data_IF_121359547403
#
_entry.id   IF_121359547403
#
_cell.length_a   1.000
_cell.length_b   1.000
_cell.length_c   1.000
_cell.angle_alpha   90.00
_cell.angle_beta   90.00
_cell.angle_gamma   90.00
#
_symmetry.space_group_name_H-M   'P 1'
#
loop_
_entity.id
_entity.type
_entity.pdbx_description
1 polymer ?
#
# COMPACT_ATOMS: atom_id res chain seq x y z
N UNK A 1 12.33 20.82 -11.89
CA UNK A 1 12.64 20.11 -13.13
C UNK A 1 13.07 21.21 -14.57
N UNK A 2 11.94 22.26 -14.20
CA UNK A 2 12.31 23.42 -15.06
C UNK A 2 13.28 24.41 -15.62
N UNK A 3 14.57 24.12 -14.37
CA UNK A 3 15.54 25.09 -14.01
C UNK A 3 16.43 24.65 -14.71
N UNK A 4 16.82 23.00 -14.87
CA UNK A 4 17.97 22.28 -15.25
C UNK A 4 18.15 22.53 -16.74
N UNK A 5 17.46 22.90 -17.92
CA UNK A 5 17.44 22.20 -19.38
C UNK A 5 17.24 20.76 -19.39
N UNK A 6 16.91 19.74 -18.44
CA UNK A 6 17.01 18.43 -18.93
C UNK A 6 15.86 17.90 -19.49
N UNK A 7 15.95 17.55 -20.67
CA UNK A 7 15.03 16.60 -21.74
C UNK A 7 14.09 15.64 -20.59
N UNK A 8 14.99 14.83 -19.91
CA UNK A 8 14.88 13.61 -18.81
C UNK A 8 15.41 13.27 -17.84
N UNK A 9 14.80 12.50 -16.80
CA UNK A 9 15.97 12.52 -15.70
C UNK A 9 15.79 10.56 -15.36
N UNK A 10 16.79 10.30 -15.52
CA UNK A 10 17.30 8.48 -14.96
C UNK A 10 17.77 8.13 -13.60
N UNK A 11 17.00 8.00 -13.08
CA UNK A 11 16.84 7.65 -11.70
C UNK A 11 17.70 6.00 -11.03
N UNK A 12 17.71 6.09 -10.16
CA UNK A 12 18.64 3.87 -9.31
C UNK A 12 16.99 3.33 -9.17
N UNK A 13 16.27 3.45 -9.54
CA UNK A 13 14.93 3.42 -8.93
C UNK A 13 14.66 1.37 -9.59
N UNK A 14 14.54 0.49 -9.56
CA UNK A 14 14.29 -0.82 -9.91
C UNK A 14 12.58 -0.87 -10.21
N UNK A 15 12.46 -0.36 -11.08
CA UNK A 15 10.88 -0.20 -12.51
C UNK A 15 11.25 -0.37 -13.85
N UNK A 16 10.48 -0.15 -14.79
CA UNK A 16 10.24 -0.11 -16.04
C UNK A 16 8.94 0.75 -16.14
N UNK A 17 9.44 1.36 -17.41
CA UNK A 17 8.17 1.70 -18.43
C UNK A 17 8.17 0.97 -19.72
N UNK A 18 7.05 1.25 -20.11
CA UNK A 18 6.55 0.70 -21.67
C UNK A 18 7.45 1.50 -22.72
N UNK A 19 8.17 2.71 -22.55
CA UNK A 19 9.09 3.08 -23.72
C UNK A 19 10.72 2.97 -23.54
N UNK A 20 10.80 2.68 -24.34
CA UNK A 20 13.06 2.50 -24.46
C UNK A 20 13.32 3.72 -24.25
N UNK A 21 14.36 3.46 -23.60
CA UNK A 21 15.36 5.04 -23.42
C UNK A 21 15.44 5.58 -24.19
N UNK A 22 15.82 5.61 -25.68
CA UNK A 22 15.65 6.22 -26.76
C UNK A 22 14.15 7.31 -27.03
N UNK A 23 13.07 6.20 -26.35
CA UNK A 23 12.04 6.84 -27.26
C UNK A 23 11.58 7.88 -25.75
N UNK A 24 12.05 7.78 -25.11
CA UNK A 24 11.79 9.11 -23.75
C UNK A 24 12.40 10.19 -24.52
N UNK A 25 13.87 10.40 -25.23
CA UNK A 25 14.58 11.64 -25.84
C UNK A 25 13.59 12.06 -26.85
N UNK A 26 12.72 11.62 -27.64
CA UNK A 26 12.29 12.07 -28.93
C UNK A 26 10.28 12.57 -28.31
N UNK A 27 10.04 12.20 -27.21
CA UNK A 27 8.96 13.33 -27.23
C UNK A 27 9.35 14.79 -26.81
N UNK A 28 7.92 14.77 -28.02
CA UNK A 28 8.31 16.31 -28.22
C UNK A 28 7.42 17.10 -27.41
N UNK A 29 7.30 18.05 -26.24
CA UNK A 29 6.79 18.51 -25.50
C UNK A 29 5.63 18.91 -25.49
N UNK A 30 4.17 18.61 -25.35
CA UNK A 30 2.73 19.27 -26.33
C UNK A 30 2.38 19.58 -24.65
N UNK A 31 2.43 21.27 -24.52
CA UNK A 31 2.19 22.40 -23.60
C UNK A 31 0.53 21.55 -23.20
N UNK A 32 0.22 20.91 -22.34
CA UNK A 32 -1.04 20.56 -21.65
C UNK A 32 -2.00 21.98 -21.96
N UNK A 33 -3.08 21.23 -22.41
CA UNK A 33 -4.43 22.56 -23.18
C UNK A 33 -5.43 22.73 -21.76
N UNK A 34 -4.98 24.21 -21.05
CA UNK A 34 -5.70 24.65 -19.93
C UNK A 34 -7.13 24.62 -20.22
N UNK A 35 -7.84 24.18 -20.96
CA UNK A 35 -9.27 24.05 -21.20
C UNK A 35 -10.46 22.76 -20.16
N UNK A 36 -11.16 22.96 -20.18
CA UNK A 36 -11.92 21.90 -19.79
C UNK A 36 -12.27 20.97 -20.56
N UNK A 37 -11.68 21.10 -21.24
CA UNK A 37 -12.47 19.72 -22.09
C UNK A 37 -10.87 18.63 -22.18
N UNK A 38 -10.57 17.72 -21.31
CA UNK A 38 -9.70 16.60 -21.74
C UNK A 38 -9.96 16.10 -23.04
N UNK A 39 -8.76 16.52 -23.96
CA UNK A 39 -8.75 16.20 -25.30
C UNK A 39 -8.45 14.12 -25.57
N UNK A 40 -9.56 13.40 -25.28
CA UNK A 40 -9.71 11.68 -25.10
C UNK A 40 -8.39 11.67 -26.10
N UNK A 41 -8.02 11.80 -26.89
CA UNK A 41 -6.79 11.30 -28.09
C UNK A 41 -5.55 12.04 -27.35
N UNK A 42 -4.73 12.43 -26.45
CA UNK A 42 -3.61 12.35 -25.88
C UNK A 42 -3.27 11.43 -25.07
N UNK A 43 -4.52 10.62 -24.05
CA UNK A 43 -4.77 9.57 -23.15
C UNK A 43 -4.47 8.11 -24.27
N UNK A 44 -4.36 8.11 -25.59
CA UNK A 44 -4.16 6.98 -25.74
C UNK A 44 -2.48 6.48 -26.07
N UNK A 45 -1.79 7.65 -25.81
CA UNK A 45 -0.52 6.97 -25.61
C UNK A 45 0.21 7.21 -24.12
N UNK A 46 -0.82 6.66 -23.10
CA UNK A 46 -0.16 6.49 -21.65
C UNK A 46 1.21 5.53 -21.42
N UNK A 47 1.97 6.17 -20.94
CA UNK A 47 3.07 5.61 -20.59
C UNK A 47 2.75 4.56 -19.48
N UNK A 48 3.22 3.63 -18.93
CA UNK A 48 2.89 2.19 -18.17
C UNK A 48 4.35 2.50 -17.36
N UNK A 49 3.70 2.19 -15.88
CA UNK A 49 4.48 1.98 -15.01
C UNK A 49 4.54 0.22 -14.49
N UNK A 50 6.00 -0.26 -15.42
CA UNK A 50 6.27 -1.93 -14.95
C UNK A 50 6.40 -2.78 -14.06
N UNK A 51 6.31 -3.39 -13.38
CA UNK A 51 7.43 -4.07 -12.13
C UNK A 51 9.18 -4.32 -13.16
N UNK A 52 9.90 -3.86 -11.79
CA UNK A 52 11.30 -4.66 -11.98
C UNK A 52 11.38 -6.08 -12.73
N UNK A 53 12.24 -6.51 -13.40
CA UNK A 53 13.08 -7.74 -13.68
C UNK A 53 13.38 -8.64 -12.03
N UNK A 54 13.98 -7.77 -11.26
CA UNK A 54 14.11 -8.18 -9.91
C UNK A 54 12.92 -7.65 -8.74
N UNK A 55 12.17 -8.87 -8.72
CA UNK A 55 10.90 -8.59 -7.96
C UNK A 55 11.40 -8.18 -6.57
N UNK A 56 12.47 -8.69 -5.50
CA UNK A 56 12.64 -8.41 -4.76
C UNK A 56 13.23 -7.05 -4.28
N UNK A 57 13.63 -6.43 -5.50
CA UNK A 57 13.92 -5.15 -5.41
C UNK A 57 13.20 -4.12 -6.39
N UNK A 58 11.81 -4.01 -6.77
CA UNK A 58 10.98 -3.74 -7.52
C UNK A 58 10.04 -2.59 -6.62
N UNK A 59 10.26 -1.54 -7.24
CA UNK A 59 9.80 0.10 -6.47
C UNK A 59 8.68 0.25 -7.32
N UNK A 60 8.26 -0.18 -7.77
CA UNK A 60 6.98 0.36 -8.58
C UNK A 60 5.91 0.45 -7.25
N UNK A 61 5.65 0.12 -5.93
CA UNK A 61 5.25 0.57 -5.30
C UNK A 61 5.23 1.98 -4.59
N UNK A 62 6.71 2.21 -4.43
CA UNK A 62 6.95 3.80 -4.12
C UNK A 62 6.22 4.71 -5.31
N UNK A 63 6.52 3.84 -6.46
CA UNK A 63 6.76 4.98 -7.35
C UNK A 63 4.86 4.89 -8.18
N UNK A 64 4.40 4.25 -7.37
CA UNK A 64 2.55 4.04 -7.60
C UNK A 64 1.67 5.32 -7.43
N UNK A 65 2.29 6.59 -7.20
CA UNK A 65 1.80 8.01 -6.80
C UNK A 65 2.68 8.74 -8.08
N UNK A 66 3.28 8.25 -8.61
CA UNK A 66 4.09 9.57 -9.81
C UNK A 66 3.25 9.54 -11.00
N UNK A 67 3.05 11.37 -11.25
CA UNK A 67 2.26 11.89 -12.19
C UNK A 67 2.74 11.20 -14.05
N UNK A 68 1.49 11.22 -14.29
CA UNK A 68 1.76 10.98 -15.82
C UNK A 68 3.11 11.63 -16.24
N UNK A 69 2.96 12.92 -16.66
CA UNK A 69 4.11 14.16 -16.91
C UNK A 69 5.69 13.33 -16.53
N UNK A 70 5.50 13.10 -15.22
CA UNK A 70 7.06 12.93 -14.51
C UNK A 70 7.23 11.82 -15.01
N UNK A 71 6.34 10.60 -15.31
CA UNK A 71 6.51 9.20 -15.99
C UNK A 71 7.32 9.13 -16.86
N UNK A 72 6.57 9.78 -18.07
CA UNK A 72 7.13 9.91 -19.50
C UNK A 72 8.50 10.88 -19.68
N UNK A 73 8.83 11.21 -18.92
CA UNK A 73 10.46 11.78 -18.83
C UNK A 73 11.44 11.14 -17.91
N UNK A 74 10.93 9.86 -17.48
CA UNK A 74 11.91 9.03 -16.94
C UNK A 74 12.48 8.05 -17.26
N UNK A 75 13.63 7.72 -17.05
CA UNK A 75 14.32 6.31 -17.48
C UNK A 75 14.66 5.53 -16.65
N UNK A 76 14.25 4.86 -16.15
CA UNK A 76 14.85 3.32 -15.31
C UNK A 76 15.71 2.49 -15.84
N UNK A 77 17.18 2.86 -15.53
CA UNK A 77 18.15 1.76 -16.17
C UNK A 77 18.58 0.42 -15.52
N UNK A 78 18.40 0.36 -14.38
CA UNK A 78 17.92 -0.74 -13.44
C UNK A 78 17.01 -1.55 -13.34
N UNK A 79 15.82 -1.18 -14.59
CA UNK A 79 14.72 -1.95 -14.75
C UNK A 79 14.41 -3.24 -15.09
N UNK A 80 15.83 -3.33 -16.13
CA UNK A 80 15.67 -4.80 -16.34
C UNK A 80 16.62 -6.11 -16.07
N UNK A 81 17.62 -5.05 -14.60
CA UNK A 81 18.81 -5.88 -14.24
C UNK A 81 18.23 -6.24 -12.82
N UNK A 82 18.89 -7.33 -12.36
CA UNK A 82 19.13 -7.70 -10.74
C UNK A 82 19.96 -6.97 -10.04
N UNK A 83 20.24 -6.86 -8.79
CA UNK A 83 20.88 -6.43 -8.10
C UNK A 83 22.09 -6.89 -7.99
N UNK A 84 22.27 -8.24 -7.67
CA UNK A 84 23.84 -9.10 -8.35
C UNK A 84 24.28 -8.75 -8.95
N UNK A 85 23.55 -8.13 -10.59
CA UNK A 85 23.94 -7.89 -11.93
C UNK A 85 24.34 -6.38 -12.04
N UNK A 86 23.91 -5.68 -11.46
CA UNK A 86 24.42 -3.93 -11.14
C UNK A 86 25.34 -4.15 -9.91
N UNK A 87 25.52 -4.55 -8.96
CA UNK A 87 26.78 -4.75 -8.30
C UNK A 87 28.07 -5.30 -9.46
N UNK A 88 27.81 -6.42 -10.00
CA UNK A 88 29.09 -7.21 -10.62
C UNK A 88 29.50 -5.87 -11.99
N UNK A 89 28.52 -5.18 -12.59
CA UNK A 89 28.80 -4.06 -13.30
C UNK A 89 29.50 -3.00 -12.88
N UNK A 90 29.14 -2.37 -11.64
CA UNK A 90 29.58 -2.24 -10.64
C UNK A 90 31.41 -2.12 -10.61
N UNK A 91 31.45 -3.52 -10.03
CA UNK A 91 32.55 -3.98 -9.72
C UNK A 91 33.57 -3.69 -11.22
N UNK A 92 33.26 -4.24 -12.18
CA UNK A 92 33.86 -4.49 -13.72
C UNK A 92 34.20 -2.92 -13.67
N UNK A 93 33.07 -1.95 -13.45
CA UNK A 93 33.64 -1.01 -13.77
C UNK A 93 34.42 0.05 -12.71
N UNK A 94 34.93 -0.53 -11.32
CA UNK A 94 36.07 -0.52 -10.73
C UNK A 94 34.80 0.59 -10.09
N UNK A 95 34.37 0.40 -9.33
CA UNK A 95 33.04 1.48 -8.38
C UNK A 95 33.28 0.84 -7.31
N UNK A 96 34.45 0.41 -6.95
CA UNK A 96 34.19 -0.05 -5.14
C UNK A 96 34.06 0.30 -4.07
N UNK A 97 33.65 1.87 -4.61
CA UNK A 97 33.45 2.76 -3.24
C UNK A 97 31.85 2.45 -3.09
N UNK A 98 30.98 2.22 -4.48
CA UNK A 98 29.45 1.93 -4.39
C UNK A 98 28.95 0.73 -3.84
N UNK A 99 29.91 -0.18 -3.69
CA UNK A 99 30.24 -1.84 -3.51
C UNK A 99 29.83 -1.99 -1.83
N UNK A 100 30.77 -0.98 -1.34
CA UNK A 100 30.83 -1.04 0.50
C UNK A 100 29.82 -0.50 0.79
N UNK A 101 28.86 0.47 0.11
CA UNK A 101 28.03 1.39 0.85
C UNK A 101 26.66 0.66 0.95
N UNK A 102 26.20 0.19 2.72
CA UNK A 102 25.21 -0.07 2.95
C UNK A 102 24.15 0.46 1.97
N UNK A 103 22.50 -0.57 2.11
CA UNK A 103 21.64 -0.35 1.44
C UNK A 103 21.20 1.21 2.35
N UNK A 104 20.47 1.92 2.14
CA UNK A 104 19.76 3.34 3.17
C UNK A 104 18.28 2.06 3.29
N UNK A 105 18.66 1.85 4.65
CA UNK A 105 17.15 1.39 5.23
C UNK A 105 16.33 2.27 6.04
N UNK A 106 14.51 2.43 6.07
CA UNK A 106 13.99 3.31 6.90
C UNK A 106 13.64 4.25 5.88
N UNK A 107 12.78 5.30 6.89
CA UNK A 107 12.29 6.30 6.14
C UNK A 107 13.27 7.67 5.81
N UNK A 108 13.08 7.87 4.31
CA UNK A 108 14.47 8.57 3.50
C UNK A 108 14.22 10.14 4.60
N UNK A 109 15.62 10.12 4.31
CA UNK A 109 16.02 11.94 6.04
C UNK A 109 16.22 11.14 7.45
N UNK A 110 15.44 10.28 7.77
CA UNK A 110 15.41 10.31 9.19
C UNK A 110 16.39 9.55 10.02
N UNK A 111 17.40 8.48 9.37
CA UNK A 111 18.84 7.56 8.60
C UNK A 111 17.69 6.24 9.85
N UNK A 112 19.04 5.89 10.63
CA UNK A 112 18.68 5.12 11.65
C UNK A 112 18.35 5.32 12.87
N UNK A 113 17.16 5.75 13.24
CA UNK A 113 16.49 6.49 14.75
C UNK A 113 15.78 5.10 15.26
N UNK A 114 15.43 5.28 16.33
CA UNK A 114 14.27 4.80 17.51
C UNK A 114 13.52 5.30 16.64
N UNK A 115 12.39 4.68 16.22
CA UNK A 115 11.41 5.46 15.76
C UNK A 115 10.05 5.54 16.44
N UNK A 116 9.75 5.31 17.48
CA UNK A 116 8.94 5.61 19.24
C UNK A 116 9.57 6.98 19.64
N UNK A 117 10.96 6.99 19.57
CA UNK A 117 11.53 8.16 20.22
C UNK A 117 11.50 9.69 19.13
N UNK A 118 11.57 9.24 17.84
CA UNK A 118 11.81 10.11 16.87
C UNK A 118 10.19 10.64 16.82
N UNK A 119 9.17 10.15 16.98
CA UNK A 119 7.86 10.60 16.61
C UNK A 119 7.91 11.59 17.91
N UNK A 120 8.31 11.32 19.01
CA UNK A 120 7.46 11.88 20.40
C UNK A 120 8.12 13.31 20.48
N UNK A 121 9.39 14.04 19.29
CA UNK A 121 9.81 15.05 19.57
C UNK A 121 8.89 15.70 18.92
N UNK A 122 7.26 15.39 18.13
CA UNK A 122 6.99 16.40 17.29
C UNK A 122 4.87 15.67 17.82
N UNK A 123 5.14 14.38 18.56
CA UNK A 123 3.86 14.95 19.74
C UNK A 123 3.78 14.30 20.45
N UNK A 124 2.99 14.91 21.51
CA UNK A 124 2.87 14.67 23.27
C UNK A 124 2.11 13.34 23.03
N UNK A 125 3.12 12.46 23.95
CA UNK A 125 1.84 11.41 24.60
C UNK A 125 0.79 11.25 25.00
N UNK A 126 -0.47 10.40 24.40
CA UNK A 126 -1.29 10.03 24.86
C UNK A 126 -1.89 8.83 25.27
N UNK A 127 -1.50 8.58 26.42
CA UNK A 127 -1.62 7.43 27.05
C UNK A 127 -2.98 6.30 26.66
N UNK A 128 -3.02 5.24 27.09
CA UNK A 128 -4.41 4.55 26.31
C UNK A 128 -3.90 3.26 26.82
N UNK A 129 -4.60 1.92 26.63
CA UNK A 129 -4.55 0.82 27.57
C UNK A 129 -4.50 -0.11 26.44
N UNK A 130 -4.14 -1.26 26.47
CA UNK A 130 -4.34 -2.06 26.10
C UNK A 130 -5.57 -2.91 25.87
N UNK A 131 -6.52 -3.59 25.43
CA UNK A 131 -7.35 -4.10 25.29
C UNK A 131 -7.65 -5.31 24.21
N UNK A 132 -7.93 -6.70 25.11
CA UNK A 132 -8.29 -7.68 24.82
C UNK A 132 -9.33 -7.64 23.56
N UNK A 133 -9.17 -8.35 22.59
CA UNK A 133 -10.71 -8.47 21.69
C UNK A 133 -11.55 -9.85 22.07
N UNK A 134 -11.08 -10.54 22.32
CA UNK A 134 -11.65 -11.93 23.21
C UNK A 134 -12.77 -11.71 24.46
N UNK A 135 -12.19 -10.81 25.26
CA UNK A 135 -13.15 -10.85 26.80
C UNK A 135 -12.60 -9.73 27.41
N UNK A 136 -11.99 -8.46 26.42
CA UNK A 136 -12.31 -6.95 26.93
C UNK A 136 -11.41 -6.45 28.42
N UNK A 137 -10.69 -7.55 28.86
CA UNK A 137 -9.90 -7.11 29.97
C UNK A 137 -8.71 -6.56 29.51
N UNK A 138 -7.96 -5.57 29.79
CA UNK A 138 -7.14 -4.24 30.04
C UNK A 138 -5.93 -5.07 30.26
N UNK A 139 -5.09 -5.67 29.43
CA UNK A 139 -3.71 -6.31 29.81
C UNK A 139 -2.23 -5.45 30.24
N UNK A 140 -2.70 -4.32 30.52
CA UNK A 140 -1.67 -3.12 30.17
C UNK A 140 -2.09 -1.26 29.47
N UNK A 141 -0.65 -0.78 29.58
CA UNK A 141 -0.98 0.51 29.26
C UNK A 141 0.41 1.12 28.29
N UNK A 142 0.29 1.79 27.27
CA UNK A 142 0.96 2.77 26.43
C UNK A 142 1.23 4.16 26.24
N UNK A 143 2.08 4.65 25.68
CA UNK A 143 2.29 5.97 25.19
C UNK A 143 1.59 6.90 24.45
N UNK A 144 0.88 5.85 23.88
CA UNK A 144 -0.02 6.68 22.35
C UNK A 144 -0.47 5.17 21.51
N UNK A 145 -1.23 5.38 20.93
CA UNK A 145 -2.14 4.25 19.77
C UNK A 145 -1.47 4.97 18.38
N UNK A 146 -0.79 6.38 18.06
CA UNK A 146 0.15 6.21 17.03
C UNK A 146 1.22 5.59 16.73
N UNK A 147 1.95 5.15 17.95
CA UNK A 147 2.91 4.23 18.25
C UNK A 147 2.60 3.23 17.82
N UNK A 148 1.29 2.51 17.22
CA UNK A 148 1.37 1.12 16.84
C UNK A 148 0.56 1.28 15.66
N UNK A 149 0.91 0.24 14.87
CA UNK A 149 0.09 -0.48 13.32
C UNK A 149 -0.27 -1.67 13.76
N UNK A 150 -1.32 -1.72 13.00
CA UNK A 150 -2.15 -2.67 12.88
C UNK A 150 -1.05 -4.36 12.86
N UNK A 151 -1.33 -5.38 12.91
CA UNK A 151 -0.54 -6.60 13.14
C UNK A 151 0.86 -6.52 13.60
N UNK A 152 0.97 -5.33 14.31
CA UNK A 152 2.63 -5.28 15.38
C UNK A 152 2.36 -6.17 16.38
N UNK A 153 3.37 -6.80 17.20
CA UNK A 153 3.71 -7.26 17.92
C UNK A 153 3.24 -6.26 19.08
N UNK A 154 2.59 -6.41 20.16
CA UNK A 154 2.38 -5.30 21.27
C UNK A 154 3.12 -6.11 22.93
N UNK A 155 3.95 -5.32 22.87
CA UNK A 155 5.07 -5.43 23.95
C UNK A 155 4.69 -5.19 25.39
N UNK A 156 3.55 -6.39 25.41
CA UNK A 156 2.59 -6.09 27.02
C UNK A 156 3.82 -7.07 28.17
N UNK A 157 3.96 -6.23 29.30
CA UNK A 157 4.63 -6.79 30.43
C UNK A 157 3.78 -7.72 31.23
N UNK A 158 4.51 -9.26 31.44
CA UNK A 158 3.64 -10.23 32.03
C UNK A 158 2.57 -11.15 31.26
N UNK A 159 2.81 -11.12 29.98
CA UNK A 159 2.13 -11.70 28.78
C UNK A 159 3.34 -13.13 27.97
N UNK A 160 2.94 -14.65 28.73
CA UNK A 160 3.76 -15.65 28.17
C UNK A 160 3.69 -15.37 26.50
N UNK A 161 2.32 -15.13 26.25
CA UNK A 161 2.07 -16.00 24.33
C UNK A 161 2.16 -14.30 24.17
N UNK A 162 2.66 -14.07 22.51
CA UNK A 162 2.74 -12.86 21.52
C UNK A 162 1.36 -12.55 21.60
N UNK A 163 1.14 -11.07 21.76
CA UNK A 163 -0.08 -10.09 21.11
C UNK A 163 -0.02 -9.40 20.63
N UNK A 164 -0.61 -9.08 19.79
CA UNK A 164 -1.02 -8.34 18.37
C UNK A 164 -1.94 -7.38 18.23
N UNK A 165 -1.83 -5.87 17.58
CA UNK A 165 -2.48 -5.18 17.42
C UNK A 165 -3.33 -5.37 16.51
N UNK A 166 -4.48 -5.28 16.78
CA UNK A 166 -5.74 -5.80 15.70
C UNK A 166 -7.10 -4.80 15.04
N UNK A 167 -6.58 -3.95 16.02
CA UNK A 167 -7.69 -2.23 16.03
C UNK A 167 -6.55 -1.30 16.65
N UNK A 168 -7.57 -0.35 16.41
CA UNK A 168 -7.31 1.46 16.99
C UNK A 168 -8.57 2.03 17.47
N UNK A 169 -8.36 2.37 18.36
CA UNK A 169 -9.69 3.01 18.60
C UNK A 169 -9.28 4.43 19.14
N UNK A 170 -8.78 5.09 18.20
CA UNK A 170 -8.42 7.04 18.20
C UNK A 170 -9.19 7.81 19.34
N UNK A 171 -11.07 6.93 19.39
CA UNK A 171 -11.49 8.40 20.12
C UNK A 171 -11.37 8.28 21.79
N UNK A 172 -11.51 6.64 22.47
CA UNK A 172 -10.84 6.16 23.12
C UNK A 172 -9.25 6.00 23.94
N UNK A 173 -8.53 6.54 22.65
CA UNK A 173 -6.94 6.20 22.44
C UNK A 173 -6.49 5.01 23.22
N UNK A 174 -7.32 3.71 22.81
CA UNK A 174 -7.21 2.65 23.06
C UNK A 174 -6.59 1.54 21.91
N UNK A 175 -5.61 0.51 21.85
CA UNK A 175 -5.26 -0.34 21.08
C UNK A 175 -5.60 -1.71 21.79
N UNK A 176 -6.66 -1.73 20.41
CA UNK A 176 -6.96 -3.40 20.41
C UNK A 176 -6.23 -4.57 20.03
N UNK A 177 -5.94 -5.78 21.24
CA UNK A 177 -4.93 -6.90 20.83
C UNK A 177 -5.45 -8.17 20.97
N UNK A 178 -4.85 -9.31 20.30
CA UNK A 178 -5.40 -10.46 20.08
C UNK A 178 -3.93 -11.28 20.32
N UNK A 179 -4.43 -12.53 20.93
CA UNK A 179 -3.26 -13.14 21.25
C UNK A 179 -2.48 -14.17 19.60
N UNK A 180 -1.95 -14.57 19.88
CA UNK A 180 -1.36 -15.50 18.38
C UNK A 180 -1.01 -14.72 17.53
N UNK A 181 -0.17 -15.01 16.48
CA UNK A 181 0.15 -14.68 15.24
C UNK A 181 -1.15 -14.67 13.52
N UNK A 182 -1.42 -15.59 14.23
CA UNK A 182 -2.96 -16.31 13.00
C UNK A 182 -3.93 -15.77 13.50
N UNK A 183 -4.53 -15.14 14.94
CA UNK A 183 -5.35 -14.60 14.86
C UNK A 183 -6.64 -14.33 14.37
N UNK A 184 -7.97 -14.53 14.08
CA UNK A 184 -8.91 -14.53 12.91
C UNK A 184 -9.07 -12.74 13.01
N UNK A 185 -8.76 -12.37 13.78
CA UNK A 185 -9.38 -10.70 14.13
C UNK A 185 -8.17 -9.78 13.51
N UNK A 186 -7.07 -10.50 12.82
CA UNK A 186 -5.92 -9.85 12.50
C UNK A 186 -6.11 -9.63 10.88
N UNK A 187 -7.32 -10.80 10.25
CA UNK A 187 -7.66 -11.17 9.21
C UNK A 187 -8.84 -9.99 8.41
N UNK A 188 -8.65 -9.26 7.17
CA UNK A 188 -9.71 -8.79 6.57
C UNK A 188 -10.15 -8.94 4.91
N UNK A 189 -10.89 -8.80 4.36
CA UNK A 189 -10.78 -9.24 2.74
C UNK A 189 -11.13 -8.00 2.08
N UNK A 190 -11.58 -7.11 3.01
CA UNK A 190 -12.66 -5.72 2.17
C UNK A 190 -11.89 -4.71 3.04
N UNK A 191 -11.44 -3.45 2.06
CA UNK A 191 -10.96 -1.94 2.27
C UNK A 191 -11.68 -1.40 1.61
N UNK A 192 -11.39 -0.02 1.75
CA UNK A 192 -12.11 0.88 1.30
C UNK A 192 -10.89 1.95 0.71
N UNK A 193 -10.22 2.86 -0.35
CA UNK A 193 -9.27 3.71 -0.61
C UNK A 193 -9.94 5.10 -0.88
N UNK A 194 -9.42 6.03 -0.56
CA UNK A 194 -9.32 7.20 -1.30
C UNK A 194 -9.30 7.31 -2.60
N UNK A 195 -9.43 8.58 -3.04
CA UNK A 195 -9.51 9.04 -4.98
C UNK A 195 -8.24 8.39 -5.41
N UNK A 196 -8.25 6.90 -6.23
CA UNK A 196 -7.35 6.13 -6.90
C UNK A 196 -6.54 6.89 -7.78
N UNK A 197 -5.20 7.14 -7.29
CA UNK A 197 -4.17 8.25 -8.38
C UNK A 197 -3.84 6.89 -9.51
N UNK A 198 -4.16 6.69 -10.58
CA UNK A 198 -3.96 6.14 -11.67
C UNK A 198 -2.69 6.63 -12.65
N UNK A 199 -1.73 6.13 -12.66
CA UNK A 199 -1.00 6.22 -13.31
C UNK A 199 -1.20 6.17 -14.96
N UNK A 200 -2.01 6.07 -15.54
CA UNK A 200 -2.47 6.18 -16.94
C UNK A 200 -3.44 7.24 -17.00
N UNK A 201 -3.70 8.50 -15.62
CA UNK A 201 -4.74 9.30 -15.50
C UNK A 201 -6.16 9.03 -15.36
N UNK A 202 -6.69 8.08 -16.03
CA UNK A 202 -8.11 7.67 -15.91
C UNK A 202 -8.05 6.19 -15.33
N UNK A 203 -8.79 5.18 -14.57
CA UNK A 203 -9.23 4.17 -14.21
C UNK A 203 -9.12 3.60 -15.75
N UNK A 204 -8.85 1.83 -15.89
CA UNK A 204 -8.54 1.20 -16.66
C UNK A 204 -10.41 0.76 -17.74
N UNK A 205 -10.50 1.00 -18.77
CA UNK A 205 -11.55 0.88 -19.19
C UNK A 205 -12.31 -0.42 -18.98
N UNK A 206 -11.98 -1.24 -18.85
CA UNK A 206 -12.80 -2.46 -18.07
C UNK A 206 -13.46 -2.23 -16.84
N UNK A 207 -12.69 -1.49 -15.79
CA UNK A 207 -13.46 -0.91 -14.66
C UNK A 207 -13.90 -0.23 -14.80
N UNK A 208 -14.31 1.32 -15.87
CA UNK A 208 -14.93 1.84 -15.91
C UNK A 208 -16.20 1.40 -16.42
N UNK A 209 -16.41 0.53 -17.69
CA UNK A 209 -17.27 -0.23 -18.44
C UNK A 209 -18.29 -0.90 -17.31
N UNK A 210 -17.35 -2.11 -16.61
CA UNK A 210 -18.08 -2.98 -15.79
C UNK A 210 -18.08 -2.43 -14.56
N UNK A 211 -17.93 -1.61 -13.83
CA UNK A 211 -17.70 -1.22 -12.28
C UNK A 211 -16.81 -1.91 -11.89
N UNK A 212 -16.33 -3.03 -12.11
CA UNK A 212 -15.86 -4.16 -11.46
C UNK A 212 -14.58 -4.52 -12.30
N UNK A 213 -13.28 -4.84 -11.41
CA UNK A 213 -12.35 -5.61 -12.39
C UNK A 213 -11.61 -6.63 -11.58
N UNK A 214 -10.82 -7.44 -11.90
CA UNK A 214 -9.80 -8.71 -11.34
C UNK A 214 -8.78 -8.30 -11.65
N UNK A 215 -8.05 -8.00 -10.69
CA UNK A 215 -6.18 -7.20 -10.05
C UNK A 215 -5.44 -7.90 -9.38
N UNK A 216 -4.91 -7.26 -9.24
CA UNK A 216 -3.64 -7.43 -7.90
C UNK A 216 -3.56 -6.63 -6.87
N UNK A 217 -3.07 -6.76 -5.64
CA UNK A 217 -2.74 -5.44 -4.52
C UNK A 217 -1.98 -5.76 -4.08
N UNK A 218 -1.18 -4.77 -3.32
CA UNK A 218 -0.46 -4.98 -2.18
C UNK A 218 -0.67 -3.68 -1.70
N UNK A 219 -0.14 -3.88 -0.39
CA UNK A 219 -0.22 -2.82 0.87
C UNK A 219 0.82 -2.57 1.65
N UNK A 220 2.02 -3.74 1.58
CA UNK A 220 3.28 -3.37 2.12
C UNK A 220 4.44 -3.62 0.62
N UNK A 221 5.28 -3.13 0.73
CA UNK A 221 6.45 -2.49 -0.32
C UNK A 221 6.84 -4.69 -0.02
N UNK A 222 7.48 -5.26 -0.76
CA UNK A 222 8.04 -6.63 -0.86
C UNK A 222 6.93 -7.73 -0.29
N UNK A 223 5.65 -7.13 0.09
CA UNK A 223 4.29 -7.87 0.07
C UNK A 223 3.93 -9.16 -1.56
N UNK A 224 3.84 -10.14 -1.32
CA UNK A 224 3.24 -11.30 -2.47
C UNK A 224 1.71 -10.27 -2.96
N UNK A 225 2.39 -10.07 -4.34
CA UNK A 225 0.56 -9.79 -4.71
C UNK A 225 -0.67 -10.59 -4.29
N UNK A 226 -1.91 -9.75 -4.03
CA UNK A 226 -2.55 -10.66 -3.56
C UNK A 226 -4.11 -10.76 -4.61
N UNK A 227 -4.60 -11.61 -5.15
CA UNK A 227 -5.39 -11.37 -5.72
C UNK A 227 -7.03 -10.36 -5.64
N UNK A 228 -7.42 -9.77 -6.28
CA UNK A 228 -8.48 -8.97 -5.67
C UNK A 228 -9.51 -8.73 -6.92
N UNK A 229 -10.51 -7.97 -6.17
CA UNK A 229 -11.44 -7.51 -7.37
C UNK A 229 -11.88 -5.93 -6.53
N UNK A 230 -11.54 -4.70 -8.02
CA UNK A 230 -12.21 -3.64 -7.58
C UNK A 230 -13.40 -3.18 -8.27
N UNK A 231 -14.12 -2.81 -7.55
CA UNK A 231 -15.01 -1.96 -7.64
C UNK A 231 -15.36 -0.60 -7.33
N UNK A 232 -15.24 0.25 -8.70
CA UNK A 232 -15.29 1.28 -8.21
C UNK A 232 -16.41 2.79 -8.60
N UNK A 233 -16.01 3.52 -7.31
CA UNK A 233 -17.36 4.46 -7.00
C UNK A 233 -17.65 5.45 -7.91
N UNK A 234 -18.33 6.46 -7.93
CA UNK A 234 -18.77 8.04 -8.64
C UNK A 234 -17.77 8.48 -8.60
N UNK A 235 -17.05 8.63 -6.50
CA UNK A 235 -16.29 9.40 -6.18
C UNK A 235 -14.28 9.26 -6.53
N UNK A 236 -14.80 8.57 -7.47
CA UNK A 236 -13.20 8.28 -7.85
C UNK A 236 -12.86 7.03 -6.82
N UNK A 237 -13.04 6.97 -5.97
CA UNK A 237 -12.81 5.56 -4.07
C UNK A 237 -13.20 4.07 -5.19
N UNK A 238 -12.48 3.38 -4.53
CA UNK A 238 -12.48 1.83 -4.74
C UNK A 238 -12.87 1.02 -3.91
N UNK A 239 -14.00 0.07 -3.45
CA UNK A 239 -13.43 -1.16 -3.12
C UNK A 239 -12.73 -1.93 -3.39
N UNK A 240 -11.59 -2.57 -2.87
CA UNK A 240 -11.08 -3.82 -2.65
C UNK A 240 -11.85 -5.17 -2.01
N UNK A 241 -11.71 -5.85 -2.83
CA UNK A 241 -12.17 -7.26 -2.16
C UNK A 241 -11.33 -8.44 -2.31
N UNK A 242 -10.36 -8.90 -1.71
CA UNK A 242 -9.19 -9.87 -1.86
C UNK A 242 -9.85 -10.93 -1.68
N UNK A 243 -9.55 -11.91 -2.66
CA UNK A 243 -10.06 -13.24 -2.70
C UNK A 243 -9.86 -13.80 -1.56
N UNK A 244 -8.98 -14.05 -1.40
CA UNK A 244 -8.45 -14.32 0.30
C UNK A 244 -7.86 -13.05 1.49
N UNK A 245 -8.83 -13.39 2.60
CA UNK A 245 -8.43 -12.68 3.63
C UNK A 245 -7.24 -12.06 3.99
N UNK A 246 -6.77 -11.10 4.42
CA UNK A 246 -5.06 -10.85 4.12
C UNK A 246 -5.14 -9.71 5.64
N UNK A 247 -4.06 -10.72 6.06
CA UNK A 247 -3.36 -10.38 7.52
C UNK A 247 -2.67 -8.48 7.68
N UNK A 248 -3.49 -8.35 8.70
CA UNK A 248 -2.93 -6.87 9.06
C UNK A 248 -3.21 -5.51 8.19
N UNK A 249 -4.18 -5.49 7.17
CA UNK A 249 -4.45 -4.55 6.44
C UNK A 249 -4.39 -3.34 7.61
N UNK A 250 -4.27 -1.95 6.63
CA UNK A 250 -3.84 -0.71 7.36
C UNK A 250 -4.23 0.20 7.29
N UNK A 251 -5.11 1.04 7.78
CA UNK A 251 -5.27 2.29 7.61
C UNK A 251 -4.20 3.84 7.47
N UNK A 252 -4.04 4.29 6.42
CA UNK A 252 -3.34 5.10 6.19
C UNK A 252 -2.39 4.56 4.90
N UNK A 253 -1.81 3.22 4.72
CA UNK A 253 -1.07 2.95 4.00
C UNK A 253 -1.65 2.92 2.41
N UNK A 254 -0.79 2.71 1.70
CA UNK A 254 -1.25 2.72 -0.19
C UNK A 254 -1.85 1.19 -0.08
N UNK A 255 -2.62 0.93 -1.02
CA UNK A 255 -3.01 0.16 -1.66
C UNK A 255 -2.73 -0.10 -3.26
N UNK A 256 -1.77 -1.08 -3.83
CA UNK A 256 -1.19 -0.78 -4.96
C UNK A 256 -1.49 -1.80 -5.76
N UNK A 257 -2.40 -1.60 -7.60
CA UNK A 257 -3.12 -1.92 -7.88
C UNK A 257 -2.01 -2.44 -8.92
N UNK A 258 -1.86 -3.59 -9.36
CA UNK A 258 -1.44 -4.19 -10.37
C UNK A 258 -2.34 -5.20 -11.25
N UNK A 259 -2.03 -5.39 -12.79
CA UNK A 259 -2.39 -6.32 -13.86
C UNK A 259 -1.61 -6.71 -14.50
N UNK A 260 -1.05 -8.21 -14.20
CA UNK A 260 0.12 -8.42 -15.44
C UNK A 260 1.51 -8.01 -14.63
N UNK A 261 2.25 -7.07 -14.98
CA UNK A 261 3.48 -6.83 -15.02
C UNK A 261 3.54 -5.00 -14.71
N UNK A 262 1.89 -4.45 -14.57
CA UNK A 262 1.48 -2.86 -15.02
C UNK A 262 1.23 -2.64 -13.83
N UNK A 263 2.05 -1.52 -12.95
CA UNK A 263 0.98 -0.81 -11.65
C UNK A 263 0.46 -0.14 -12.37
N UNK A 264 -0.71 -0.14 -12.01
CA UNK A 264 -1.89 0.59 -12.67
C UNK A 264 -2.08 2.21 -11.66
N UNK A 265 -1.58 1.85 -10.48
CA UNK A 265 -2.04 3.33 -9.61
C UNK A 265 -2.15 2.69 -8.02
N UNK A 266 -2.29 4.20 -7.49
CA UNK A 266 -2.77 3.61 -5.82
C UNK A 266 -3.68 4.42 -5.23
N UNK A 267 -4.60 3.92 -4.23
CA UNK A 267 -4.96 5.03 -3.45
C UNK A 267 -4.88 4.47 -1.68
N UNK A 268 -5.26 5.59 -0.98
CA UNK A 268 -5.05 5.51 0.51
C UNK A 268 -5.99 5.06 1.35
N UNK A 269 -5.40 3.92 1.61
CA UNK A 269 -6.31 3.06 2.49
C UNK A 269 -7.15 4.08 3.49
N UNK A 270 -8.76 3.63 3.60
CA UNK A 270 -8.98 4.64 4.35
C UNK A 270 -9.58 3.76 5.37
N UNK A 271 -10.79 2.84 4.77
CA UNK A 271 -11.34 2.25 6.03
C UNK A 271 -11.49 0.98 5.60
N UNK A 272 -11.38 0.01 6.44
CA UNK A 272 -11.53 -1.65 6.41
C UNK A 272 -12.84 -1.78 6.89
N UNK A 273 -12.90 -3.35 6.02
CA UNK A 273 -14.53 -3.83 6.43
C UNK A 273 -13.96 -4.98 7.65
N UNK A 274 -15.02 -5.10 8.74
CA UNK A 274 -14.84 -6.27 9.70
C UNK A 274 -13.98 -7.27 9.44
N UNK A 275 -13.48 -7.56 10.62
CA UNK A 275 -12.17 -8.53 10.43
C UNK A 275 -13.16 -10.06 10.52
N UNK A 276 -12.74 -11.09 9.91
CA UNK A 276 -12.67 -12.60 9.87
C UNK A 276 -13.30 -12.76 11.52
N UNK A 277 -12.89 -12.19 12.38
CA UNK A 277 -13.37 -12.38 13.88
C UNK A 277 -14.69 -11.63 14.36
N UNK A 278 -14.95 -10.73 13.73
CA UNK A 278 -16.00 -10.06 14.05
C UNK A 278 -17.34 -10.77 13.25
N UNK A 279 -16.68 -11.00 11.91
CA UNK A 279 -17.78 -11.52 10.90
C UNK A 279 -18.41 -12.61 11.57
N UNK A 280 -17.12 -13.63 12.07
CA UNK A 280 -17.56 -14.95 12.66
C UNK A 280 -18.49 -14.82 14.04
N UNK A 281 -18.00 -13.69 14.83
CA UNK A 281 -19.21 -13.44 16.45
C UNK A 281 -20.18 -13.03 16.01
N UNK A 282 -20.84 -12.40 14.70
CA UNK A 282 -21.69 -12.08 13.91
C UNK A 282 -22.85 -13.40 13.52
N UNK A 283 -22.35 -14.46 12.77
CA UNK A 283 -22.93 -15.49 12.70
C UNK A 283 -23.71 -16.37 14.12
N UNK A 284 -22.74 -16.66 14.67
CA UNK A 284 -22.67 -17.32 15.94
C UNK A 284 -23.70 -16.76 16.86
N UNK A 285 -23.92 -15.38 17.17
CA UNK A 285 -25.71 -14.42 17.24
C UNK A 285 -26.33 -14.75 16.55
N UNK A 286 -26.50 -14.30 15.61
CA UNK A 286 -27.41 -15.28 14.28
C UNK A 286 -28.46 -16.36 14.44
N UNK A 287 -27.47 -17.49 14.76
CA UNK A 287 -28.05 -18.83 14.85
C UNK A 287 -28.13 -19.36 16.07
N UNK A 288 -28.24 -18.51 17.37
CA UNK A 288 -28.93 -18.39 18.57
C UNK A 288 -30.29 -17.77 18.69
N UNK A 289 -30.55 -16.85 17.58
CA UNK A 289 -32.28 -16.82 17.52
C UNK A 289 -33.52 -17.63 18.12
N UNK A 290 -34.00 -17.99 18.42
CA UNK A 290 -34.80 -18.99 18.84
C UNK A 290 -36.56 -18.87 17.51
N UNK A 291 -36.17 -19.32 16.79
CA UNK A 291 -38.06 -19.35 15.97
C UNK A 291 -39.05 -18.93 17.02
N UNK A 292 -39.62 -18.02 16.57
CA UNK A 292 -40.52 -17.72 17.68
C UNK A 292 -41.95 -18.67 17.34
N UNK A 293 -42.85 -18.69 18.44
CA UNK A 293 -43.69 -19.68 18.23
C UNK A 293 -44.63 -19.32 16.81
N UNK A 294 -44.63 -20.68 16.01
CA UNK A 294 -45.61 -20.06 15.22
C UNK A 294 -46.86 -20.74 15.79
N UNK A 295 -47.58 -18.89 15.40
CA UNK A 295 -49.58 -19.13 15.79
C UNK A 295 -49.78 -19.97 14.61
N UNK A 296 -50.33 -20.88 15.03
CA UNK A 296 -51.34 -21.88 14.08
C UNK A 296 -52.44 -20.97 14.38
N UNK A 297 -53.21 -20.98 13.53
CA UNK A 297 -54.88 -20.16 12.88
C UNK A 297 -55.76 -20.70 14.17
#
# INVERSE_FOLDING_TARGET
MRCSGADAVATGHYARTSLEDEEVFEQKHVKRPQGLFRNRFEVRNAVKLLQAADSFKDQTFFLSQVSQDALRRTIFPLGGLTKSFVKKIAAENRLHHVLQKKESMGICFVGKRNFEHFILQYLQPRPGKFVSVEDNKVLGTHKGWFLYTLGQRAKISGMREPWFVVEKDSAKGDVLVAPRTDHPALYRDLLRTGRVHWIAEEPPAALIRDKMMECHFRFRHQMALVPCVLTLNQDGTVWVTAVTAVRALAPGQFAVFYKGDECLGSGKILRLGPSAYTLHKGRSRASTVPDGPHRAP
#
